data_IF_762743048952
#
_entry.id   IF_762743048952
#
_cell.length_a   1.000
_cell.length_b   1.000
_cell.length_c   1.000
_cell.angle_alpha   90.00
_cell.angle_beta   90.00
_cell.angle_gamma   90.00
#
_symmetry.space_group_name_H-M   'P 1'
#
loop_
_entity.id
_entity.type
_entity.pdbx_description
1 polymer ?
#
# COMPACT_ATOMS: atom_id res chain seq x y z
N UNK A 1 -25.32 -28.50 2.89
CA UNK A 1 -24.63 -29.36 2.17
C UNK A 1 -23.88 -30.25 2.85
N UNK A 2 -23.92 -31.78 2.63
CA UNK A 2 -23.00 -32.68 2.79
C UNK A 2 -21.87 -32.61 3.66
N UNK A 3 -21.07 -32.40 4.71
CA UNK A 3 -20.25 -32.21 5.49
C UNK A 3 -19.10 -32.77 5.30
N UNK A 4 -18.89 -33.81 4.78
CA UNK A 4 -17.86 -34.57 3.78
C UNK A 4 -17.66 -34.49 2.39
N UNK A 5 -18.87 -33.69 1.87
CA UNK A 5 -18.45 -33.16 0.55
C UNK A 5 -17.52 -31.96 0.19
N UNK A 6 -17.89 -31.02 1.46
CA UNK A 6 -17.16 -29.73 1.46
C UNK A 6 -15.82 -30.06 1.87
N UNK A 7 -15.09 -30.70 2.72
CA UNK A 7 -13.72 -31.49 3.48
C UNK A 7 -12.98 -32.01 2.13
N UNK A 8 -13.91 -32.95 1.39
CA UNK A 8 -13.26 -33.82 -0.11
C UNK A 8 -12.56 -32.09 -0.94
N UNK A 9 -13.19 -31.80 -1.32
CA UNK A 9 -12.82 -30.42 -1.91
C UNK A 9 -12.24 -29.47 -1.29
N UNK A 10 -12.19 -28.82 0.22
CA UNK A 10 -11.09 -28.43 0.74
C UNK A 10 -9.53 -28.75 0.58
N UNK A 11 -9.71 -30.48 1.06
CA UNK A 11 -8.47 -31.53 0.42
C UNK A 11 -8.08 -30.91 -1.28
N UNK A 12 -8.89 -31.46 -1.76
CA UNK A 12 -8.46 -30.97 -3.48
C UNK A 12 -8.08 -29.47 -4.05
N UNK A 13 -8.57 -28.74 -3.13
CA UNK A 13 -8.25 -27.51 -3.11
C UNK A 13 -7.10 -26.92 -2.62
N UNK A 14 -5.83 -27.89 -1.76
CA UNK A 14 -5.26 -27.44 -1.05
C UNK A 14 -5.43 -26.37 -0.25
N UNK A 15 -6.96 -25.95 0.30
CA UNK A 15 -7.00 -25.18 1.34
C UNK A 15 -6.29 -25.57 2.21
N UNK A 16 -5.91 -23.85 3.15
CA UNK A 16 -4.93 -23.87 3.76
C UNK A 16 -5.35 -24.10 5.12
N UNK A 17 -4.72 -24.36 6.28
CA UNK A 17 -4.94 -24.99 7.42
C UNK A 17 -5.72 -23.51 7.85
N UNK A 18 -5.49 -22.36 7.44
CA UNK A 18 -6.35 -21.18 8.35
C UNK A 18 -7.71 -21.30 7.89
N UNK A 19 -8.28 -21.79 6.81
CA UNK A 19 -9.40 -21.97 6.27
C UNK A 19 -10.43 -23.40 7.18
N UNK A 20 -9.69 -23.98 7.85
CA UNK A 20 -10.09 -25.29 8.78
C UNK A 20 -11.20 -24.35 9.98
N UNK A 21 -10.33 -23.25 10.53
CA UNK A 21 -10.69 -22.34 11.68
C UNK A 21 -11.97 -21.67 11.26
N UNK A 22 -12.35 -21.51 10.04
CA UNK A 22 -13.50 -21.39 9.60
C UNK A 22 -15.17 -21.71 8.99
N UNK A 23 -14.37 -23.45 8.74
CA UNK A 23 -15.00 -23.99 7.88
C UNK A 23 -17.04 -23.73 8.37
N UNK A 24 -17.57 -23.82 9.33
CA UNK A 24 -18.71 -23.35 9.96
C UNK A 24 -19.30 -22.14 8.95
N UNK A 25 -18.23 -20.98 8.45
CA UNK A 25 -18.87 -19.94 7.98
C UNK A 25 -18.62 -19.83 6.21
N UNK A 26 -18.40 -20.93 6.11
CA UNK A 26 -18.07 -21.41 4.44
C UNK A 26 -19.15 -22.11 3.81
N UNK A 27 -19.56 -20.98 2.78
CA UNK A 27 -20.61 -21.78 2.07
C UNK A 27 -20.30 -21.77 0.15
N UNK A 28 -20.46 -22.88 0.07
CA UNK A 28 -20.03 -23.16 -1.93
C UNK A 28 -21.46 -22.92 -2.35
N UNK A 29 -21.62 -22.48 -3.08
CA UNK A 29 -22.58 -21.73 -3.82
C UNK A 29 -22.14 -22.24 -5.51
N UNK A 30 -22.58 -22.53 -6.03
CA UNK A 30 -22.71 -22.53 -7.66
C UNK A 30 -20.96 -22.77 -7.99
N UNK A 31 -20.22 -23.73 -7.09
CA UNK A 31 -19.07 -24.18 -7.46
C UNK A 31 -17.93 -23.16 -6.95
N UNK A 32 -18.36 -21.52 -6.27
CA UNK A 32 -17.67 -20.61 -5.83
C UNK A 32 -17.93 -20.63 -4.22
N UNK A 33 -16.76 -20.65 -3.87
CA UNK A 33 -16.76 -20.22 -2.64
C UNK A 33 -16.96 -19.36 -1.31
N UNK A 34 -17.97 -19.27 -0.90
CA UNK A 34 -18.23 -17.65 -0.40
C UNK A 34 -17.94 -18.15 1.59
N UNK A 35 -17.31 -17.07 2.35
CA UNK A 35 -17.39 -16.62 4.00
C UNK A 35 -18.26 -15.89 4.13
N UNK A 36 -19.15 -16.43 5.45
CA UNK A 36 -19.84 -15.46 6.12
C UNK A 36 -19.01 -14.47 7.20
N UNK A 37 -18.70 -13.44 7.05
CA UNK A 37 -18.13 -12.88 7.63
C UNK A 37 -18.50 -12.62 9.39
N UNK A 38 -17.72 -12.58 10.28
CA UNK A 38 -18.17 -12.39 11.56
C UNK A 38 -18.94 -11.31 12.13
N UNK A 39 -19.78 -11.32 12.83
CA UNK A 39 -20.70 -10.27 12.54
C UNK A 39 -20.08 -9.42 14.08
N UNK A 40 -19.91 -7.97 13.11
CA UNK A 40 -19.69 -6.75 13.83
C UNK A 40 -20.43 -6.15 14.34
N UNK A 41 -20.19 -5.85 15.52
CA UNK A 41 -20.68 -4.59 16.72
C UNK A 41 -21.18 -3.41 15.41
N UNK A 42 -22.51 -2.94 15.62
CA UNK A 42 -22.66 -1.61 14.98
C UNK A 42 -23.06 -1.72 13.39
N UNK A 43 -22.89 -2.97 12.68
CA UNK A 43 -23.52 -3.40 11.68
C UNK A 43 -25.02 -3.17 11.66
N UNK A 44 -25.72 -2.04 10.87
CA UNK A 44 -27.09 -1.71 11.03
C UNK A 44 -27.82 -2.35 10.52
N UNK A 45 -27.38 -3.75 9.45
CA UNK A 45 -27.98 -4.27 8.64
C UNK A 45 -28.29 -5.80 8.46
N UNK A 46 -29.28 -6.63 8.48
CA UNK A 46 -29.58 -8.16 8.97
C UNK A 46 -29.29 -8.88 7.57
N UNK A 47 -28.70 -7.88 6.77
CA UNK A 47 -28.00 -8.56 5.52
C UNK A 47 -26.45 -9.01 5.53
N UNK A 48 -25.82 -10.11 6.32
CA UNK A 48 -24.53 -10.23 6.10
C UNK A 48 -24.27 -11.05 4.54
N UNK A 49 -23.33 -9.51 3.76
CA UNK A 49 -22.53 -9.56 2.88
C UNK A 49 -22.05 -10.69 2.20
N UNK A 50 -21.77 -11.76 1.98
CA UNK A 50 -20.92 -13.01 1.82
C UNK A 50 -19.69 -12.59 0.61
N UNK A 51 -18.91 -13.02 1.37
CA UNK A 51 -17.58 -12.18 0.97
C UNK A 51 -16.70 -13.78 0.02
N UNK A 52 -16.75 -13.27 -1.26
CA UNK A 52 -15.89 -14.31 -2.23
C UNK A 52 -14.17 -14.39 -1.55
N UNK A 53 -14.52 -16.14 -1.49
CA UNK A 53 -12.61 -16.59 -1.20
C UNK A 53 -12.45 -16.60 -2.31
N UNK A 54 -10.81 -15.76 -2.70
CA UNK A 54 -9.72 -15.94 -3.34
C UNK A 54 -8.85 -16.86 -3.14
N UNK A 55 -8.99 -17.30 -4.22
CA UNK A 55 -7.46 -18.66 -4.29
C UNK A 55 -6.08 -17.73 -4.62
N UNK A 56 -5.04 -18.46 -3.97
CA UNK A 56 -3.89 -17.43 -4.01
C UNK A 56 -3.58 -17.35 -5.38
N UNK A 57 -4.22 -17.76 -6.08
CA UNK A 57 -3.29 -17.72 -7.98
C UNK A 57 -3.99 -16.02 -8.63
N UNK A 58 -5.71 -15.91 -7.97
CA UNK A 58 -5.86 -14.65 -8.47
C UNK A 58 -5.82 -13.78 -7.14
N UNK A 59 -4.92 -13.70 -6.55
CA UNK A 59 -4.27 -12.66 -5.51
C UNK A 59 -4.42 -11.31 -6.47
N UNK A 60 -2.80 -11.54 -7.57
CA UNK A 60 -2.63 -10.36 -8.44
C UNK A 60 -3.42 -9.60 -9.14
N UNK A 61 -4.20 -10.30 -9.34
CA UNK A 61 -5.66 -10.36 -10.29
C UNK A 61 -5.93 -9.09 -9.60
N UNK A 62 -6.61 -9.36 -8.18
CA UNK A 62 -7.61 -8.74 -7.37
C UNK A 62 -6.76 -7.16 -6.98
N UNK A 63 -5.27 -7.94 -6.66
CA UNK A 63 -4.83 -5.79 -6.49
C UNK A 63 -4.84 -5.54 -7.91
N UNK A 64 -4.27 -5.42 -8.84
CA UNK A 64 -4.14 -5.13 -10.15
C UNK A 64 -5.78 -4.16 -10.18
N UNK A 65 -6.76 -4.93 -9.89
CA UNK A 65 -8.23 -4.07 -9.75
C UNK A 65 -8.48 -3.08 -9.11
N UNK A 66 -8.01 -3.45 -7.53
CA UNK A 66 -7.93 -2.34 -6.19
C UNK A 66 -7.51 -1.57 -6.60
N UNK A 67 -5.79 -1.75 -6.58
CA UNK A 67 -4.75 -0.54 -6.63
C UNK A 67 -4.26 0.23 -8.18
N UNK A 68 -4.42 -1.01 -8.88
CA UNK A 68 -3.25 -0.41 -10.45
C UNK A 68 -4.48 -0.24 -11.20
N UNK A 69 -5.53 -0.22 -11.20
CA UNK A 69 -6.73 -0.34 -12.48
C UNK A 69 -7.10 1.58 -12.72
N UNK A 70 -6.62 1.62 -14.22
CA UNK A 70 -6.62 3.22 -14.67
C UNK A 70 -7.89 3.74 -13.88
N UNK A 71 -9.03 3.01 -14.54
CA UNK A 71 -10.31 3.29 -14.25
C UNK A 71 -11.19 3.05 -13.14
N UNK A 72 -10.84 2.21 -12.24
CA UNK A 72 -11.38 1.58 -10.62
C UNK A 72 -10.44 1.85 -9.41
N UNK A 73 -9.24 2.26 -9.81
CA UNK A 73 -8.30 2.54 -8.72
C UNK A 73 -7.31 3.53 -8.86
N UNK A 74 -7.11 4.49 -7.84
CA UNK A 74 -6.45 5.87 -8.51
C UNK A 74 -5.49 6.23 -7.17
N UNK A 75 -4.55 4.05 -6.97
CA UNK A 75 -3.36 3.87 -6.30
C UNK A 75 -3.69 4.63 -4.92
N UNK A 76 -4.59 4.17 -4.45
CA UNK A 76 -4.89 4.54 -3.09
C UNK A 76 -3.90 3.83 -2.05
N UNK A 77 -3.87 4.15 -0.96
CA UNK A 77 -2.92 3.89 0.37
C UNK A 77 -3.70 2.20 0.11
N UNK A 78 -2.97 1.40 1.16
CA UNK A 78 -3.23 0.34 1.24
C UNK A 78 -3.97 -0.04 1.81
N UNK A 79 -4.29 0.84 3.00
CA UNK A 79 -5.44 0.57 3.58
C UNK A 79 -6.94 0.80 3.03
N UNK A 80 -7.10 2.14 2.32
CA UNK A 80 -8.23 2.36 1.44
C UNK A 80 -8.62 1.56 0.25
N UNK A 81 -7.64 0.60 -0.20
CA UNK A 81 -7.91 -0.59 -0.80
C UNK A 81 -8.71 -2.46 -0.18
N UNK A 82 -8.11 -1.85 1.19
CA UNK A 82 -8.26 -3.18 1.57
C UNK A 82 -10.01 -2.60 2.50
N UNK A 83 -10.04 -1.32 3.02
CA UNK A 83 -11.60 -0.96 2.30
C UNK A 83 -12.88 -1.29 1.92
N UNK A 84 -12.39 -1.14 0.63
CA UNK A 84 -13.19 -1.20 -0.41
C UNK A 84 -13.60 -2.71 -0.71
N UNK A 85 -11.98 -3.71 -0.43
CA UNK A 85 -12.08 -5.07 -0.54
C UNK A 85 -12.98 -5.98 0.39
N UNK A 86 -13.43 -5.26 1.57
CA UNK A 86 -13.39 -5.81 2.58
C UNK A 86 -15.18 -6.42 2.30
N UNK A 87 -15.82 -5.33 1.99
CA UNK A 87 -16.79 -6.14 1.54
C UNK A 87 -17.07 -7.44 0.43
N UNK A 88 -16.73 -7.35 -0.16
CA UNK A 88 -16.51 -8.45 -1.82
C UNK A 88 -15.68 -9.62 -1.66
N UNK A 89 -15.04 -9.69 -0.92
CA UNK A 89 -13.90 -10.91 -0.81
C UNK A 89 -12.90 -10.94 0.16
N UNK A 90 -12.37 -12.09 0.59
CA UNK A 90 -11.11 -12.27 1.23
C UNK A 90 -10.53 -13.42 1.09
N UNK A 91 -9.19 -13.19 1.77
CA UNK A 91 -7.93 -14.21 1.43
C UNK A 91 -6.81 -14.23 2.83
N UNK A 92 -6.36 -14.77 3.06
CA UNK A 92 -5.21 -15.13 4.28
C UNK A 92 -4.66 -14.23 4.27
N UNK A 93 -3.80 -13.55 5.56
CA UNK A 93 -3.01 -11.80 5.17
C UNK A 93 -3.04 -11.02 4.22
N UNK A 94 -4.93 -10.55 4.41
CA UNK A 94 -5.10 -9.75 2.94
C UNK A 94 -4.07 -8.44 3.15
N UNK A 95 -4.33 -7.98 4.68
CA UNK A 95 -3.48 -6.43 4.66
C UNK A 95 -2.03 -6.64 4.57
N UNK A 96 -1.51 -8.03 4.73
CA UNK A 96 0.17 -8.14 4.68
C UNK A 96 0.07 -7.98 3.25
N UNK A 97 -0.48 -8.83 2.66
CA UNK A 97 -0.53 -8.74 1.33
C UNK A 97 -0.51 -7.58 0.24
N UNK A 98 -1.92 -6.51 0.84
CA UNK A 98 -2.21 -5.65 -0.17
C UNK A 98 -0.61 -4.11 0.24
N UNK A 99 -0.56 -4.44 1.67
CA UNK A 99 0.66 -3.46 2.28
C UNK A 99 1.92 -3.80 1.56
N UNK A 100 2.62 -5.08 1.06
CA UNK A 100 3.67 -5.05 0.39
C UNK A 100 3.80 -4.84 -1.06
N UNK A 101 2.49 -5.61 -1.30
CA UNK A 101 2.66 -5.16 -3.12
C UNK A 101 2.13 -3.70 -3.46
N UNK A 102 2.14 -2.56 -2.56
CA UNK A 102 1.38 -1.40 -2.08
C UNK A 102 3.10 -0.80 -2.38
N UNK A 103 3.68 -0.73 -1.55
CA UNK A 103 5.13 -0.95 -0.77
C UNK A 103 5.95 -0.95 -3.02
N UNK A 104 5.79 -2.11 -3.02
CA UNK A 104 6.51 -2.49 -4.28
C UNK A 104 5.73 -1.90 -5.74
N UNK A 105 4.96 -0.96 -5.48
CA UNK A 105 4.28 0.17 -6.59
C UNK A 105 5.21 0.90 -7.02
N UNK A 106 5.65 0.90 -8.52
CA UNK A 106 6.77 1.62 -9.40
C UNK A 106 5.61 3.22 -9.01
N UNK A 107 4.60 3.20 -9.74
CA UNK A 107 3.89 4.48 -9.67
C UNK A 107 3.89 4.69 -8.48
N UNK A 108 3.32 4.83 -7.01
CA UNK A 108 3.42 5.13 -5.84
C UNK A 108 4.94 5.52 -5.37
N UNK A 109 5.55 4.89 -5.57
CA UNK A 109 7.18 4.94 -5.37
C UNK A 109 7.20 6.04 -6.02
N UNK A 110 7.30 6.39 -6.89
CA UNK A 110 8.00 7.93 -7.90
C UNK A 110 6.68 9.32 -7.24
N UNK A 111 5.54 8.98 -6.73
CA UNK A 111 4.78 10.02 -6.21
C UNK A 111 4.97 10.38 -4.68
N UNK A 112 5.16 9.16 -3.78
CA UNK A 112 5.45 9.62 -2.76
C UNK A 112 7.08 9.73 -2.81
N UNK A 113 7.47 10.68 -2.83
CA UNK A 113 8.62 12.02 -2.66
C UNK A 113 8.74 11.99 -0.89
N UNK A 114 9.04 11.00 -0.19
CA UNK A 114 9.23 10.91 1.69
C UNK A 114 9.63 12.37 1.31
N UNK A 115 9.29 13.55 2.38
CA UNK A 115 10.38 14.33 2.98
C UNK A 115 11.25 14.28 3.57
N UNK A 116 12.48 14.32 2.62
CA UNK A 116 14.00 13.69 3.48
C UNK A 116 13.65 14.54 4.66
N UNK A 117 14.07 13.36 5.56
CA UNK A 117 14.12 13.68 6.62
C UNK A 117 15.52 15.15 7.07
N UNK A 118 15.23 15.76 6.55
CA UNK A 118 16.20 17.14 6.90
C UNK A 118 17.39 16.76 7.80
N UNK A 119 18.71 16.42 8.16
CA UNK A 119 19.42 16.02 9.04
C UNK A 119 19.74 17.24 9.50
N UNK A 120 19.89 17.22 11.15
CA UNK A 120 20.23 18.40 11.81
C UNK A 120 21.69 18.97 10.79
N UNK A 121 21.89 19.86 10.63
CA UNK A 121 23.13 20.99 9.83
C UNK A 121 24.29 20.73 10.95
N UNK A 122 25.30 20.04 10.63
CA UNK A 122 26.41 20.11 11.27
C UNK A 122 26.76 21.81 11.85
N UNK A 123 27.11 21.42 12.68
CA UNK A 123 27.69 22.69 13.67
C UNK A 123 29.24 23.32 12.63
N UNK A 124 28.79 24.58 11.99
CA UNK A 124 29.79 25.39 11.85
C UNK A 124 31.27 25.23 12.19
N UNK A 125 32.65 24.96 11.79
CA UNK A 125 33.64 24.94 12.26
C UNK A 125 34.12 26.27 12.12
N UNK A 126 33.94 27.29 13.18
CA UNK A 126 34.92 28.38 13.17
C UNK A 126 36.36 28.68 12.86
N UNK A 127 36.79 29.58 12.08
CA UNK A 127 37.98 30.01 12.14
C UNK A 127 38.04 30.49 13.46
N UNK A 128 39.20 30.00 14.30
CA UNK A 128 39.58 30.81 15.55
C UNK A 128 40.64 31.78 15.23
N UNK A 129 41.03 32.34 14.29
CA UNK A 129 41.49 33.15 13.61
C UNK A 129 41.48 33.83 12.34
N UNK A 130 41.27 35.30 11.74
CA UNK A 130 41.59 35.68 10.54
C UNK A 130 42.31 35.02 9.63
N UNK A 131 41.70 35.30 8.62
CA UNK A 131 42.05 34.56 7.83
C UNK A 131 42.76 33.24 7.39
N UNK A 132 41.64 32.12 7.93
CA UNK A 132 42.46 30.35 8.09
C UNK A 132 41.53 30.07 7.32
N UNK A 133 39.96 30.64 6.79
CA UNK A 133 38.76 30.38 5.69
C UNK A 133 38.40 31.10 5.43
N UNK A 134 38.10 31.21 4.13
CA UNK A 134 37.48 32.06 3.34
C UNK A 134 36.38 31.19 2.47
N UNK A 135 35.26 31.98 2.62
CA UNK A 135 34.46 31.22 1.86
C UNK A 135 34.01 32.50 0.26
N UNK A 136 33.86 31.82 -0.63
CA UNK A 136 33.94 32.71 -2.03
C UNK A 136 32.59 32.23 -2.15
N UNK A 137 31.87 33.46 -2.95
CA UNK A 137 30.31 33.23 -3.97
C UNK A 137 30.26 34.33 -4.76
N UNK A 138 29.70 33.59 -6.01
CA UNK A 138 29.23 35.10 -6.97
C UNK A 138 28.03 35.22 -6.81
N UNK A 139 27.68 36.67 -6.93
CA UNK A 139 26.09 37.45 -7.37
C UNK A 139 25.78 37.32 -8.12
N UNK A 140 25.08 37.09 -8.61
CA UNK A 140 23.77 36.52 -9.56
C UNK A 140 24.53 37.39 -11.11
N UNK A 141 24.01 37.59 -12.02
CA UNK A 141 24.69 38.55 -13.05
C UNK A 141 23.67 39.94 -13.06
N UNK A 142 24.11 41.25 -11.72
CA UNK A 142 23.69 42.45 -11.99
C UNK A 142 23.48 43.42 -13.33
N UNK A 143 22.84 44.26 -13.25
CA UNK A 143 23.07 45.09 -14.52
C UNK A 143 24.43 45.81 -14.50
N UNK A 144 24.34 46.03 -15.84
CA UNK A 144 26.16 46.41 -16.28
C UNK A 144 26.21 47.74 -15.71
N UNK A 145 27.74 47.39 -15.09
CA UNK A 145 28.10 48.74 -14.45
C UNK A 145 29.81 49.14 -14.93
N UNK A 146 30.05 49.80 -15.04
CA UNK A 146 31.54 49.98 -15.72
C UNK A 146 32.04 48.95 -16.49
N UNK A 147 31.61 47.78 -17.10
CA UNK A 147 31.48 46.71 -17.84
C UNK A 147 31.18 45.19 -17.62
N UNK A 148 31.37 45.54 -15.72
CA UNK A 148 31.07 44.09 -15.05
C UNK A 148 29.84 44.21 -14.97
N UNK A 149 29.60 42.63 -14.42
CA UNK A 149 28.14 42.32 -13.81
C UNK A 149 27.81 41.30 -12.90
N UNK A 150 29.12 41.09 -12.38
CA UNK A 150 29.39 39.96 -11.07
C UNK A 150 30.22 40.86 -9.72
N UNK A 151 29.96 40.26 -9.29
CA UNK A 151 30.49 40.45 -7.46
C UNK A 151 31.19 39.33 -6.78
N UNK A 152 32.36 39.07 -6.74
CA UNK A 152 33.13 37.64 -5.71
C UNK A 152 32.97 38.64 -4.41
N UNK A 153 32.21 37.90 -3.63
CA UNK A 153 32.14 38.28 -2.12
C UNK A 153 32.85 37.26 -1.65
#
# INVERSE_FOLDING_TARGET
MNPGKLEKLLEKWNIVPWLQKEVDRLILWERILYRMPPPEEGRKSNAQILQLLIPRCLIPGVFQLSHSHVLMAAHHNAERSLVKLRNFCYFDKRSTHMKNEAQNCHICMRRNITPKVVPELQKNVFAEISFKMWCLDTLDPLPLSGGNKYVVV
#
